data_IF_449976111029
#
_entry.id   IF_449976111029
#
_cell.length_a   1.000
_cell.length_b   1.000
_cell.length_c   1.000
_cell.angle_alpha   90.00
_cell.angle_beta   90.00
_cell.angle_gamma   90.00
#
_symmetry.space_group_name_H-M   'P 1'
#
loop_
_entity.id
_entity.type
_entity.pdbx_description
1 polymer ?
#
# COMPACT_ATOMS: atom_id res chain seq x y z
N UNK A 1 -0.11 9.68 -1.74
CA UNK A 1 -0.89 10.04 -0.59
C UNK A 1 -1.84 8.18 -0.63
N UNK A 2 -2.14 7.46 0.18
CA UNK A 2 -2.93 6.90 0.26
C UNK A 2 -4.32 7.06 0.15
N UNK A 3 -4.80 5.40 -0.75
CA UNK A 3 -6.67 5.62 -0.62
C UNK A 3 -7.00 5.38 0.40
N UNK A 4 -6.68 4.86 1.45
CA UNK A 4 -7.46 5.24 2.68
C UNK A 4 -6.08 5.54 3.53
N UNK A 5 -6.69 5.94 4.70
CA UNK A 5 -5.75 7.05 5.80
C UNK A 5 -6.76 7.05 7.33
N UNK A 6 -5.77 6.54 8.29
CA UNK A 6 -6.80 6.64 9.62
C UNK A 6 -5.55 7.26 10.17
N UNK A 7 -6.21 7.79 11.52
CA UNK A 7 -5.37 9.12 12.20
C UNK A 7 -4.12 8.47 13.22
N UNK A 8 -4.65 7.04 13.09
CA UNK A 8 -3.50 6.22 14.13
C UNK A 8 -3.20 5.18 13.40
N UNK A 9 -1.53 5.19 13.49
CA UNK A 9 -0.43 3.80 12.93
C UNK A 9 0.64 4.48 13.48
N UNK A 10 1.61 3.33 13.64
CA UNK A 10 2.94 3.58 13.75
C UNK A 10 3.95 2.51 13.07
N UNK A 11 4.99 3.49 12.17
CA UNK A 11 5.74 3.29 11.62
C UNK A 11 6.74 1.91 12.15
N UNK A 12 7.23 0.90 11.40
CA UNK A 12 7.81 0.10 12.30
C UNK A 12 9.25 -0.05 10.76
N UNK A 13 9.82 0.65 10.22
CA UNK A 13 10.63 0.70 9.40
C UNK A 13 11.85 1.40 9.79
N UNK A 14 13.03 1.16 9.98
CA UNK A 14 14.62 2.06 10.39
C UNK A 14 15.57 -0.03 10.42
N UNK A 15 16.06 -0.18 11.56
CA UNK A 15 17.16 -0.55 11.83
C UNK A 15 16.06 -1.91 12.05
N UNK A 16 17.03 -3.05 11.61
CA UNK A 16 15.64 -4.44 12.47
C UNK A 16 17.38 -5.43 12.08
N UNK A 17 16.95 -6.64 13.45
CA UNK A 17 18.56 -7.56 12.86
C UNK A 17 18.06 -8.72 11.63
N UNK A 18 18.95 -9.07 10.90
CA UNK A 18 19.24 -9.58 9.90
C UNK A 18 20.00 -11.00 9.90
N UNK A 19 19.51 -11.95 9.62
CA UNK A 19 19.97 -13.33 9.06
C UNK A 19 20.12 -13.98 7.52
N UNK A 20 21.06 -14.48 7.26
CA UNK A 20 21.11 -15.00 5.75
C UNK A 20 21.17 -16.61 6.26
N UNK A 21 20.09 -17.41 6.09
CA UNK A 21 20.16 -19.06 6.34
C UNK A 21 20.33 -19.75 4.89
N UNK A 22 20.84 -20.77 5.07
CA UNK A 22 20.17 -22.23 3.78
C UNK A 22 18.63 -22.09 3.73
N UNK A 23 18.37 -22.61 2.73
CA UNK A 23 16.82 -22.64 2.54
C UNK A 23 16.12 -23.67 3.72
N UNK A 24 15.45 -24.00 4.25
CA UNK A 24 14.84 -24.92 5.14
C UNK A 24 15.63 -25.21 6.45
N UNK A 25 16.53 -23.68 6.52
CA UNK A 25 17.37 -24.16 8.31
C UNK A 25 16.19 -23.30 9.13
N UNK A 26 16.35 -24.19 10.15
CA UNK A 26 15.51 -23.49 11.40
C UNK A 26 16.00 -22.25 11.80
N UNK A 27 14.53 -21.17 12.51
CA UNK A 27 15.09 -19.90 12.58
C UNK A 27 16.30 -19.44 13.23
N UNK A 28 17.03 -18.87 12.97
CA UNK A 28 18.57 -18.52 13.23
C UNK A 28 18.84 -18.15 14.80
N UNK A 29 19.34 -19.19 15.34
CA UNK A 29 20.39 -18.69 17.07
C UNK A 29 20.72 -17.33 17.50
N UNK A 30 21.44 -17.15 16.54
CA UNK A 30 22.18 -15.19 16.34
C UNK A 30 21.74 -14.82 15.19
N UNK A 31 21.50 -13.05 15.13
CA UNK A 31 21.26 -12.36 14.28
C UNK A 31 23.16 -12.03 13.57
N UNK A 32 23.23 -11.97 12.06
CA UNK A 32 24.45 -11.68 11.53
C UNK A 32 24.47 -9.96 11.63
N UNK A 33 23.79 -8.94 11.84
CA UNK A 33 23.84 -7.60 11.91
C UNK A 33 22.29 -7.17 11.76
N UNK A 34 22.42 -5.75 11.31
CA UNK A 34 21.64 -4.43 10.97
C UNK A 34 21.15 -4.81 9.96
N UNK A 35 19.65 -4.73 9.52
CA UNK A 35 19.42 -4.04 8.26
C UNK A 35 18.79 -2.80 8.19
N UNK A 36 18.38 -1.81 7.17
CA UNK A 36 17.64 -0.71 7.03
C UNK A 36 16.83 -0.94 6.65
N UNK A 37 15.40 -1.59 7.40
CA UNK A 37 13.73 -1.74 6.37
C UNK A 37 13.39 0.08 5.92
N UNK A 38 12.65 0.03 5.00
CA UNK A 38 12.55 -0.85 3.48
C UNK A 38 13.26 -1.05 2.52
N UNK A 39 14.70 -1.22 2.93
CA UNK A 39 15.36 -1.39 1.55
C UNK A 39 15.95 -3.36 1.48
N UNK A 40 16.28 -3.30 -0.03
CA UNK A 40 16.09 -5.00 0.10
C UNK A 40 17.19 -5.15 0.78
N UNK A 41 18.00 -6.22 0.56
CA UNK A 41 18.89 -7.09 1.23
C UNK A 41 20.04 -6.62 0.27
N UNK A 42 20.27 -6.57 -0.77
CA UNK A 42 20.80 -5.99 -2.20
C UNK A 42 21.20 -4.39 -2.32
N UNK A 43 20.11 -3.88 -1.75
CA UNK A 43 20.32 -2.28 -1.90
C UNK A 43 21.46 -1.69 -1.09
N UNK A 44 22.21 -1.04 -1.21
CA UNK A 44 23.35 -0.50 -0.85
C UNK A 44 22.80 0.24 0.67
N UNK A 45 21.71 1.35 0.53
CA UNK A 45 21.15 1.60 1.22
C UNK A 45 20.65 0.94 2.61
N UNK A 46 20.28 -0.71 2.69
CA UNK A 46 20.38 -1.10 3.82
C UNK A 46 21.40 -1.50 4.77
N UNK A 47 22.64 -1.47 3.93
CA UNK A 47 23.21 -1.67 4.60
C UNK A 47 23.91 -3.08 4.93
N UNK A 48 23.15 -4.05 4.27
CA UNK A 48 24.04 -5.46 3.72
C UNK A 48 24.40 -5.29 2.69
N UNK A 49 24.05 -5.03 1.27
CA UNK A 49 24.23 -4.78 0.11
C UNK A 49 24.99 -6.58 -0.56
N UNK A 50 24.28 -7.59 0.50
CA UNK A 50 24.35 -8.86 -0.35
C UNK A 50 23.51 -9.64 -1.41
N UNK A 51 24.03 -9.76 -2.57
CA UNK A 51 22.88 -10.96 -3.35
C UNK A 51 22.63 -12.15 -2.52
N UNK A 52 21.51 -12.62 -2.51
CA UNK A 52 21.21 -13.85 -2.16
C UNK A 52 20.28 -14.54 -3.19
N UNK A 53 20.02 -15.67 -3.00
CA UNK A 53 19.86 -17.11 -4.23
C UNK A 53 18.97 -17.56 -3.80
N UNK A 54 18.29 -18.68 -4.72
CA UNK A 54 17.08 -19.60 -4.18
C UNK A 54 17.41 -20.98 -3.28
N UNK A 55 18.47 -20.86 -3.04
CA UNK A 55 18.95 -22.00 -1.58
C UNK A 55 18.96 -21.58 -0.38
N UNK A 56 18.85 -19.66 -0.22
CA UNK A 56 18.84 -18.90 0.95
C UNK A 56 17.93 -18.57 1.43
N UNK A 57 17.30 -17.97 2.68
CA UNK A 57 16.15 -17.34 3.17
C UNK A 57 16.99 -16.23 3.91
N UNK A 58 16.19 -15.26 4.14
CA UNK A 58 16.54 -13.97 4.64
C UNK A 58 15.86 -13.76 5.76
N UNK A 59 15.90 -13.75 7.14
CA UNK A 59 15.34 -13.56 8.26
C UNK A 59 15.64 -12.36 8.83
N UNK A 60 14.40 -11.66 9.64
CA UNK A 60 14.25 -10.07 9.89
C UNK A 60 13.84 -10.28 11.46
N UNK A 61 14.34 -9.52 12.31
CA UNK A 61 13.60 -9.23 13.89
C UNK A 61 13.61 -8.21 14.22
N UNK A 62 12.90 -7.36 14.75
CA UNK A 62 12.47 -6.11 15.29
C UNK A 62 11.49 -6.74 16.41
N UNK A 63 11.84 -6.23 17.79
CA UNK A 63 11.22 -5.66 19.03
C UNK A 63 10.18 -4.34 18.58
N UNK A 64 8.94 -4.19 19.26
CA UNK A 64 7.78 -3.48 19.00
C UNK A 64 7.50 -3.23 20.37
N UNK A 65 6.91 -2.16 20.08
CA UNK A 65 5.36 -2.13 21.53
C UNK A 65 4.31 -1.37 20.76
N UNK A 66 2.63 -1.45 21.00
CA UNK A 66 2.07 -1.28 20.81
C UNK A 66 1.29 -0.18 21.94
N UNK A 67 1.24 1.08 21.48
CA UNK A 67 0.77 2.47 22.48
C UNK A 67 -0.83 2.13 23.01
N UNK A 68 -0.61 2.07 24.75
CA UNK A 68 -1.63 2.21 25.49
C UNK A 68 -2.97 2.82 25.01
N UNK A 69 -3.16 3.60 24.03
CA UNK A 69 -4.17 4.56 23.72
C UNK A 69 -5.09 3.64 22.67
N UNK A 70 -4.12 2.34 22.28
CA UNK A 70 -4.86 1.34 21.32
C UNK A 70 -5.54 0.28 21.94
N UNK A 71 -6.01 0.33 23.17
CA UNK A 71 -5.98 -0.54 24.36
C UNK A 71 -7.99 -1.27 23.83
N UNK A 72 -8.14 -2.07 23.33
CA UNK A 72 -9.43 -2.45 22.88
C UNK A 72 -9.78 -2.47 21.22
N UNK A 73 -8.72 -2.10 20.90
CA UNK A 73 -8.73 -2.05 19.50
C UNK A 73 -8.19 -3.30 18.92
N UNK A 74 -8.33 -3.71 17.48
CA UNK A 74 -7.49 -4.63 16.79
C UNK A 74 -6.38 -3.91 16.24
N UNK A 75 -5.38 -4.86 16.12
CA UNK A 75 -3.94 -4.23 15.80
C UNK A 75 -3.57 -4.94 14.61
N UNK A 76 -3.97 -4.46 13.05
CA UNK A 76 -3.47 -5.06 12.14
C UNK A 76 -1.89 -4.79 12.05
N UNK A 77 -1.02 -5.63 11.47
CA UNK A 77 0.45 -5.32 10.99
C UNK A 77 0.46 -5.32 9.34
N UNK A 78 1.01 -4.66 9.01
CA UNK A 78 1.02 -4.24 7.59
C UNK A 78 2.32 -4.19 7.32
N UNK A 79 2.35 -4.88 5.74
CA UNK A 79 3.26 -4.76 4.61
C UNK A 79 3.23 -4.01 3.28
N UNK A 80 3.63 -2.85 2.92
CA UNK A 80 3.63 -2.33 1.33
C UNK A 80 3.69 -3.09 0.32
N UNK A 81 4.78 -4.01 0.73
CA UNK A 81 5.62 -5.24 -0.03
C UNK A 81 6.91 -5.65 0.18
N UNK A 82 6.86 -7.20 0.04
CA UNK A 82 8.16 -8.29 0.50
C UNK A 82 8.20 -9.30 -0.75
N UNK A 83 9.52 -8.91 -1.49
CA UNK A 83 9.68 -10.01 -2.38
C UNK A 83 10.56 -11.29 -2.24
N UNK A 84 10.03 -12.37 -2.58
CA UNK A 84 9.01 -12.87 -2.75
C UNK A 84 7.74 -13.66 -1.77
N UNK A 85 7.84 -14.57 -1.52
CA UNK A 85 7.64 -15.47 -0.40
C UNK A 85 7.86 -14.58 1.04
N UNK A 86 6.88 -14.64 2.01
CA UNK A 86 6.87 -14.04 3.10
C UNK A 86 5.77 -14.67 4.33
N UNK A 87 7.19 -15.11 5.23
CA UNK A 87 6.22 -16.03 6.50
C UNK A 87 6.51 -15.27 7.76
N UNK A 88 5.23 -14.98 8.72
CA UNK A 88 5.52 -13.63 9.62
C UNK A 88 5.35 -14.43 10.66
N UNK A 89 5.97 -14.29 11.95
CA UNK A 89 5.75 -14.09 13.47
C UNK A 89 5.41 -13.00 14.64
N UNK A 90 4.60 -13.50 15.17
CA UNK A 90 4.58 -11.87 16.28
C UNK A 90 4.79 -13.33 17.50
N UNK A 91 5.73 -12.90 18.32
CA UNK A 91 5.83 -13.64 19.84
C UNK A 91 5.72 -15.14 19.47
N UNK A 92 6.75 -15.74 18.66
CA UNK A 92 6.70 -17.06 18.06
C UNK A 92 5.59 -17.57 17.87
N UNK A 93 4.41 -16.76 17.64
CA UNK A 93 3.21 -17.19 16.72
C UNK A 93 3.21 -16.96 15.32
N UNK A 94 3.05 -18.24 14.56
CA UNK A 94 2.66 -17.68 12.99
C UNK A 94 1.60 -16.78 12.84
N UNK A 95 1.59 -15.97 12.69
CA UNK A 95 0.66 -15.27 12.13
C UNK A 95 0.14 -15.07 10.64
N UNK A 96 1.09 -15.77 9.78
CA UNK A 96 0.41 -15.82 8.39
C UNK A 96 1.75 -15.97 7.71
N UNK A 97 1.71 -16.16 5.97
CA UNK A 97 2.12 -16.03 4.91
C UNK A 97 1.38 -14.82 3.55
N UNK A 98 2.53 -15.04 3.06
CA UNK A 98 2.09 -13.97 2.06
C UNK A 98 3.28 -14.54 0.51
N UNK A 99 3.04 -14.62 -0.51
CA UNK A 99 3.19 -14.73 -1.40
C UNK A 99 3.01 -13.81 -2.91
N UNK A 100 3.93 -12.89 -3.20
CA UNK A 100 3.48 -11.58 -4.55
C UNK A 100 5.14 -10.67 -4.38
N UNK A 101 5.90 -10.14 -4.90
CA UNK A 101 6.51 -9.22 -4.25
C UNK A 101 5.78 -8.13 -4.50
N UNK A 102 5.04 -7.69 -5.44
CA UNK A 102 4.87 -6.21 -5.24
C UNK A 102 3.26 -5.98 -4.80
N UNK A 103 2.57 -6.37 -4.35
CA UNK A 103 1.18 -6.48 -3.49
C UNK A 103 1.43 -5.87 -1.67
N UNK A 104 0.64 -5.48 -1.27
CA UNK A 104 -0.09 -5.11 0.46
C UNK A 104 -0.28 -6.26 0.56
N UNK A 105 -0.02 -6.44 1.96
CA UNK A 105 -0.99 -7.54 2.96
C UNK A 105 -0.94 -7.06 4.52
N UNK A 106 -1.44 -7.32 5.16
CA UNK A 106 -1.54 -7.52 6.66
C UNK A 106 -2.09 -9.01 7.12
N UNK A 107 -1.47 -8.88 8.86
CA UNK A 107 -2.30 -10.00 9.33
C UNK A 107 -3.07 -9.25 10.64
N UNK A 108 -4.20 -9.93 11.06
CA UNK A 108 -4.85 -8.87 12.27
C UNK A 108 -3.48 -10.14 13.56
N UNK A 109 -2.45 -8.70 14.11
CA UNK A 109 -1.85 -9.49 15.54
C UNK A 109 -2.10 -9.38 17.08
N UNK A 110 -3.69 -9.36 16.88
CA UNK A 110 -4.17 -8.79 18.87
C UNK A 110 -4.22 -9.33 19.55
N UNK A 111 -4.48 -11.29 19.25
CA UNK A 111 -4.81 -12.22 20.10
C UNK A 111 -3.59 -12.71 20.04
N UNK A 112 -1.97 -12.41 19.50
CA UNK A 112 -0.76 -12.70 19.85
C UNK A 112 -0.02 -11.59 20.52
N UNK A 113 -0.55 -10.67 20.89
CA UNK A 113 0.01 -9.47 21.65
C UNK A 113 0.45 -9.68 23.18
N UNK A 114 1.46 -9.34 23.45
CA UNK A 114 2.05 -9.11 25.11
C UNK A 114 1.85 -7.71 25.57
N UNK A 115 1.69 -7.70 26.32
CA UNK A 115 1.26 -6.57 27.62
C UNK A 115 2.87 -5.84 27.42
N UNK A 116 3.53 -4.66 26.50
CA UNK A 116 4.89 -4.01 26.40
C UNK A 116 5.21 -4.77 25.39
N UNK A 117 6.72 -5.16 24.94
CA UNK A 117 7.81 -5.27 24.10
C UNK A 117 6.66 -6.78 23.11
N UNK A 118 6.63 -6.89 21.92
CA UNK A 118 6.70 -8.07 21.53
C UNK A 118 7.23 -7.97 20.54
N UNK A 119 8.15 -9.59 19.98
CA UNK A 119 9.11 -9.94 19.02
C UNK A 119 8.55 -10.20 17.50
N UNK A 120 8.86 -9.71 16.85
CA UNK A 120 8.45 -9.91 15.10
C UNK A 120 9.43 -10.81 14.70
N UNK A 121 9.38 -11.46 13.45
CA UNK A 121 10.31 -12.25 12.74
C UNK A 121 9.59 -12.62 11.46
N UNK A 122 10.42 -12.29 10.10
CA UNK A 122 9.73 -12.47 9.21
C UNK A 122 10.72 -12.87 8.72
N UNK A 123 10.66 -13.88 7.86
CA UNK A 123 11.51 -15.04 6.63
C UNK A 123 11.34 -14.85 5.59
N UNK A 124 11.86 -14.60 4.60
CA UNK A 124 11.77 -14.42 3.16
C UNK A 124 12.25 -15.20 2.65
N UNK A 125 12.08 -16.13 1.14
CA UNK A 125 12.74 -16.46 0.51
C UNK A 125 11.93 -16.10 -1.28
N UNK A 126 12.92 -15.48 -1.92
CA UNK A 126 12.93 -15.29 -3.22
C UNK A 126 13.97 -16.10 -4.49
N UNK A 127 12.90 -16.84 -5.17
CA UNK A 127 14.08 -17.34 -6.48
C UNK A 127 14.63 -16.59 -7.06
N UNK A 128 14.31 -15.58 -7.21
CA UNK A 128 14.87 -14.18 -8.23
C UNK A 128 14.23 -14.81 -10.06
N UNK A 129 15.56 -15.23 -10.53
CA UNK A 129 14.96 -15.49 -12.50
C UNK A 129 15.15 -16.93 -12.42
N UNK A 130 15.01 -17.52 -11.15
CA UNK A 130 14.95 -19.18 -10.90
C UNK A 130 13.87 -19.66 -10.81
N UNK A 131 12.86 -19.09 -10.65
CA UNK A 131 11.04 -19.64 -10.84
C UNK A 131 10.42 -19.07 -12.03
N UNK A 132 9.09 -19.23 -11.87
CA UNK A 132 8.09 -18.99 -12.72
C UNK A 132 7.52 -17.64 -12.24
N UNK A 133 7.94 -16.97 -11.04
CA UNK A 133 6.81 -15.67 -10.39
C UNK A 133 7.09 -14.37 -11.20
N UNK A 134 6.35 -13.77 -10.77
CA UNK A 134 6.26 -12.10 -11.69
C UNK A 134 7.70 -11.29 -10.67
N UNK A 135 8.92 -10.90 -11.53
CA UNK A 135 10.21 -10.38 -10.85
C UNK A 135 10.48 -9.37 -11.41
N UNK A 136 10.00 -8.93 -12.78
CA UNK A 136 9.78 -7.66 -13.53
C UNK A 136 11.27 -8.16 -14.75
N UNK A 137 12.25 -6.86 -14.30
CA UNK A 137 13.59 -7.23 -14.72
C UNK A 137 14.64 -7.35 -14.11
N UNK A 138 14.30 -8.68 -12.70
CA UNK A 138 15.30 -9.11 -11.82
C UNK A 138 15.85 -10.33 -12.42
N UNK A 139 17.69 -9.90 -12.41
CA UNK A 139 17.78 -11.79 -12.86
C UNK A 139 19.57 -11.69 -11.60
N UNK A 140 19.92 -12.70 -11.19
CA UNK A 140 21.16 -12.99 -10.64
C UNK A 140 22.05 -12.58 -11.16
N UNK A 141 22.42 -12.46 -12.34
CA UNK A 141 23.43 -11.74 -13.39
C UNK A 141 23.18 -10.65 -14.01
N UNK A 142 23.05 -9.32 -13.36
CA UNK A 142 22.45 -8.12 -13.72
C UNK A 142 23.20 -7.89 -15.12
N UNK A 143 22.72 -7.84 -16.35
CA UNK A 143 23.35 -6.93 -17.24
C UNK A 143 22.48 -6.65 -18.49
N UNK A 144 23.11 -5.76 -19.54
CA UNK A 144 21.62 -4.96 -20.25
C UNK A 144 20.78 -4.28 -19.74
N UNK A 145 19.74 -5.00 -20.29
CA UNK A 145 18.37 -4.18 -19.51
C UNK A 145 18.07 -4.83 -18.18
N UNK A 146 18.77 -5.36 -17.55
CA UNK A 146 17.97 -6.66 -16.55
C UNK A 146 18.86 -6.16 -15.14
N UNK A 147 18.32 -6.06 -14.22
CA UNK A 147 18.62 -5.54 -13.29
C UNK A 147 18.91 -6.50 -11.63
N UNK A 148 19.39 -5.63 -11.26
CA UNK A 148 19.63 -6.55 -9.81
C UNK A 148 18.43 -7.42 -9.19
N UNK A 149 18.58 -8.20 -8.54
CA UNK A 149 17.43 -8.90 -7.44
C UNK A 149 16.90 -7.77 -6.47
N UNK A 150 15.90 -7.90 -5.75
CA UNK A 150 15.40 -7.23 -4.75
C UNK A 150 14.55 -7.97 -4.15
N UNK A 151 14.88 -8.63 -2.84
CA UNK A 151 14.81 -9.65 -2.00
C UNK A 151 14.65 -9.11 -0.82
N UNK A 152 13.10 -9.42 -0.35
CA UNK A 152 12.73 -8.87 1.29
C UNK A 152 11.57 -7.70 1.33
N UNK A 153 11.79 -6.86 2.17
CA UNK A 153 11.35 -5.94 2.53
C UNK A 153 11.66 -4.71 1.93
N UNK A 154 10.77 -4.07 1.21
CA UNK A 154 10.94 -3.19 0.32
C UNK A 154 9.99 -2.07 0.35
N UNK A 155 9.07 -2.17 0.63
CA UNK A 155 8.07 -1.03 1.25
C UNK A 155 7.91 -0.94 3.15
N UNK A 156 7.55 0.00 3.16
CA UNK A 156 6.84 0.17 4.92
C UNK A 156 6.15 -1.02 5.23
N UNK A 157 7.00 -1.17 6.46
CA UNK A 157 6.01 -1.83 7.82
C UNK A 157 5.93 -1.24 9.12
N UNK A 158 3.80 -0.96 8.69
CA UNK A 158 3.47 -0.08 9.93
C UNK A 158 2.44 -1.09 10.84
N UNK A 159 1.87 -0.50 11.78
CA UNK A 159 1.15 -1.35 12.78
C UNK A 159 -0.42 0.17 12.53
N UNK A 160 -1.52 -0.45 12.68
CA UNK A 160 -2.43 0.31 12.58
C UNK A 160 -4.14 0.23 13.38
N UNK A 161 -4.31 0.67 14.37
CA UNK A 161 -4.89 0.19 15.06
C UNK A 161 -7.05 0.63 14.42
N UNK A 162 -7.67 -0.47 14.22
CA UNK A 162 -8.75 -0.64 13.85
C UNK A 162 -10.00 -1.23 15.42
N UNK A 163 -10.56 -0.61 14.54
CA UNK A 163 -12.37 -0.72 15.57
C UNK A 163 -12.46 -2.22 14.83
N UNK A 164 -13.01 -3.32 15.97
CA UNK A 164 -13.38 -4.92 15.63
C UNK A 164 -14.44 -5.22 14.06
N UNK A 165 -15.20 -4.00 13.78
CA UNK A 165 -15.45 -4.09 12.86
C UNK A 165 -15.23 -2.66 11.87
N UNK A 166 -14.64 -2.62 10.72
CA UNK A 166 -13.87 -1.52 10.21
C UNK A 166 -13.79 -1.89 8.69
N UNK A 167 -13.60 -0.67 8.11
CA UNK A 167 -13.55 -0.24 6.32
C UNK A 167 -12.32 -1.14 6.34
N UNK A 168 -12.61 -1.79 5.33
CA UNK A 168 -11.23 -2.57 4.24
C UNK A 168 -10.99 -2.51 3.52
N UNK A 169 -11.39 -1.77 2.13
CA UNK A 169 -11.22 -1.13 1.06
C UNK A 169 -11.85 -0.29 0.61
N UNK A 170 -11.89 1.25 -0.52
CA UNK A 170 -12.40 2.08 -1.10
C UNK A 170 -12.30 1.65 -2.75
N UNK A 171 -13.48 1.93 -3.25
CA UNK A 171 -13.25 2.13 -4.72
C UNK A 171 -13.64 3.24 -4.95
N UNK A 172 -13.61 4.41 -5.64
CA UNK A 172 -14.79 5.29 -6.24
C UNK A 172 -14.70 5.45 -7.64
N UNK A 173 -15.25 5.61 -8.18
CA UNK A 173 -15.46 5.74 -9.50
C UNK A 173 -16.00 7.01 -10.05
N UNK A 174 -15.63 7.77 -10.93
CA UNK A 174 -16.01 9.53 -11.13
C UNK A 174 -16.68 9.44 -12.65
N UNK A 175 -17.98 10.46 -12.61
CA UNK A 175 -18.38 10.59 -14.12
C UNK A 175 -18.65 11.81 -14.37
N UNK A 176 -17.78 12.63 -14.93
CA UNK A 176 -18.30 13.95 -15.68
C UNK A 176 -19.51 14.03 -16.45
N UNK A 177 -19.53 13.11 -16.92
CA UNK A 177 -20.52 13.43 -18.14
C UNK A 177 -21.82 13.63 -17.08
N UNK A 178 -22.03 13.12 -16.41
CA UNK A 178 -23.19 12.97 -14.83
C UNK A 178 -22.76 13.65 -14.04
N UNK A 179 -22.20 14.23 -13.63
CA UNK A 179 -21.55 14.87 -12.79
C UNK A 179 -21.63 14.15 -10.75
N UNK A 180 -21.69 12.87 -10.96
CA UNK A 180 -21.36 11.97 -10.05
C UNK A 180 -19.72 11.22 -9.24
N UNK A 181 -20.11 10.38 -8.15
CA UNK A 181 -18.96 9.85 -8.07
C UNK A 181 -20.12 8.48 -7.33
N UNK A 182 -19.69 7.32 -7.67
CA UNK A 182 -19.83 6.46 -7.20
C UNK A 182 -18.59 5.76 -6.43
N UNK A 183 -18.80 5.57 -4.94
CA UNK A 183 -18.18 4.93 -3.86
C UNK A 183 -18.56 3.63 -3.55
N UNK A 184 -17.60 2.45 -3.89
CA UNK A 184 -17.74 1.22 -3.19
C UNK A 184 -17.17 1.22 -2.15
N UNK A 185 -17.74 0.24 -0.91
CA UNK A 185 -16.68 0.47 0.59
C UNK A 185 -16.73 -1.15 0.26
N UNK A 186 -15.95 -1.68 0.90
CA UNK A 186 -16.09 -3.03 1.73
C UNK A 186 -15.65 -2.48 2.93
N UNK A 187 -16.14 -3.56 4.04
CA UNK A 187 -16.21 -3.36 5.42
C UNK A 187 -16.00 -4.92 6.05
N UNK A 188 -15.00 -5.24 7.32
CA UNK A 188 -14.78 -6.82 7.69
C UNK A 188 -16.11 -7.34 8.42
N UNK A 189 -17.46 -6.42 7.80
CA UNK A 189 -18.39 -6.88 8.39
C UNK A 189 -19.65 -6.88 7.92
N UNK A 190 -20.63 -7.54 8.45
CA UNK A 190 -21.77 -7.51 7.25
C UNK A 190 -23.28 -7.20 7.80
N UNK A 191 -22.41 -6.70 9.03
CA UNK A 191 -23.70 -6.40 10.54
C UNK A 191 -23.86 -4.81 10.08
N UNK A 192 -23.17 -4.46 9.90
CA UNK A 192 -22.98 -2.03 9.66
C UNK A 192 -24.46 -1.85 9.08
N UNK A 193 -25.00 -1.00 9.29
CA UNK A 193 -26.50 -0.22 9.08
C UNK A 193 -26.03 0.27 7.66
N UNK A 194 -25.07 0.96 7.47
CA UNK A 194 -24.71 2.01 6.68
C UNK A 194 -23.11 2.54 6.67
N UNK A 195 -23.56 2.75 5.33
CA UNK A 195 -22.15 3.80 5.32
C UNK A 195 -22.82 5.16 4.69
N UNK A 196 -21.41 6.30 5.23
CA UNK A 196 -22.08 7.80 4.90
C UNK A 196 -20.76 8.08 4.41
N UNK A 197 -20.95 9.17 3.42
CA UNK A 197 -19.11 9.29 2.61
C UNK A 197 -19.91 10.98 2.49
N UNK A 198 -18.73 11.74 2.62
CA UNK A 198 -18.72 13.20 2.46
C UNK A 198 -17.74 13.70 1.58
N UNK A 199 -17.78 14.71 0.35
CA UNK A 199 -17.13 14.68 -0.25
C UNK A 199 -16.73 16.56 0.08
N UNK A 200 -15.43 17.01 0.22
CA UNK A 200 -14.82 18.58 0.35
C UNK A 200 -13.96 19.13 -0.45
N UNK A 201 -13.75 20.35 -0.85
CA UNK A 201 -13.12 21.24 -1.78
C UNK A 201 -12.69 21.81 -0.27
N UNK A 202 -11.19 21.58 -0.27
CA UNK A 202 -10.99 22.11 1.21
C UNK A 202 -11.24 21.71 2.34
N UNK A 203 -12.20 22.59 3.33
CA UNK A 203 -13.39 22.57 3.94
C UNK A 203 -14.53 22.12 3.89
N UNK A 204 -14.75 22.66 2.54
CA UNK A 204 -16.51 23.10 2.19
C UNK A 204 -17.25 21.38 1.55
N UNK A 205 -18.18 21.66 2.12
CA UNK A 205 -18.96 20.06 2.20
C UNK A 205 -19.31 20.39 0.59
N UNK A 206 -19.65 19.63 -0.33
CA UNK A 206 -19.42 19.87 -1.72
C UNK A 206 -20.58 18.44 -1.76
N UNK A 207 -20.87 17.74 -1.82
CA UNK A 207 -21.15 16.65 -1.83
C UNK A 207 -21.51 15.43 -0.48
N UNK A 208 -22.50 14.54 -0.19
CA UNK A 208 -22.57 13.91 1.04
C UNK A 208 -23.72 12.93 0.44
N UNK A 209 -23.73 11.66 0.72
CA UNK A 209 -24.59 10.64 0.77
C UNK A 209 -24.28 8.98 1.32
N UNK A 210 -25.21 8.41 1.82
CA UNK A 210 -25.31 7.53 2.36
C UNK A 210 -25.54 5.89 1.86
N UNK A 211 -25.58 5.16 1.85
CA UNK A 211 -26.35 3.58 1.63
C UNK A 211 -26.27 2.30 2.86
N UNK A 212 -26.57 1.63 2.39
CA UNK A 212 -26.30 0.30 3.43
C UNK A 212 -25.47 -0.13 3.15
N UNK A 213 -24.58 -0.90 3.98
CA UNK A 213 -23.37 -1.57 3.95
C UNK A 213 -23.12 -2.41 3.08
N UNK A 214 -22.43 -2.64 1.98
CA UNK A 214 -22.43 -3.21 1.23
C UNK A 214 -23.20 -2.71 -0.40
N UNK A 215 -23.36 -1.49 -0.27
CA UNK A 215 -24.50 -1.29 -1.59
C UNK A 215 -23.46 0.14 -1.97
N UNK A 216 -23.31 0.35 -3.28
CA UNK A 216 -22.70 1.67 -3.61
C UNK A 216 -23.06 3.39 -3.21
N UNK A 217 -22.41 4.12 -2.48
CA UNK A 217 -22.84 5.00 -2.18
C UNK A 217 -23.03 5.72 -3.48
N UNK A 218 -24.25 6.81 -4.57
CA UNK A 218 -23.82 7.60 -5.32
C UNK A 218 -24.03 8.95 -4.95
N UNK A 219 -22.99 9.67 -5.40
CA UNK A 219 -22.86 11.30 -4.88
C UNK A 219 -23.21 12.35 -5.94
N UNK A 220 -24.26 12.69 -6.33
CA UNK A 220 -24.01 14.10 -7.03
C UNK A 220 -22.97 15.53 -6.74
N UNK A 221 -22.33 15.64 -7.62
CA UNK A 221 -21.09 16.30 -7.64
C UNK A 221 -21.96 17.99 -8.14
N UNK A 222 -20.71 18.97 -7.53
CA UNK A 222 -21.68 20.20 -8.48
C UNK A 222 -21.27 20.26 -10.01
N UNK A 223 -22.58 20.90 -10.35
CA UNK A 223 -22.22 21.04 -12.22
C UNK A 223 -21.13 21.40 -12.32
N UNK A 224 -20.50 22.48 -11.61
CA UNK A 224 -19.17 23.15 -11.91
C UNK A 224 -18.19 22.70 -11.22
N UNK A 225 -17.88 21.37 -10.74
CA UNK A 225 -16.85 20.60 -10.29
C UNK A 225 -15.78 20.42 -10.92
N UNK A 226 -14.46 20.95 -9.77
CA UNK A 226 -13.07 21.01 -10.77
C UNK A 226 -12.57 19.28 -11.48
N UNK A 227 -12.48 19.85 -12.65
CA UNK A 227 -11.78 18.60 -12.94
C UNK A 227 -10.20 18.29 -13.24
N UNK A 228 -9.96 17.11 -12.95
CA UNK A 228 -8.63 16.74 -12.81
C UNK A 228 -7.83 16.73 -13.81
N UNK A 229 -6.63 17.70 -14.05
CA UNK A 229 -5.46 17.49 -15.23
C UNK A 229 -4.15 17.38 -14.77
N UNK A 230 -2.83 17.24 -15.49
CA UNK A 230 -2.16 17.20 -15.07
C UNK A 230 -1.74 18.88 -14.86
N UNK A 231 -2.16 19.58 -15.45
CA UNK A 231 -2.17 21.20 -15.40
C UNK A 231 -2.85 21.74 -14.20
N UNK A 232 -3.62 20.62 -13.51
CA UNK A 232 -4.71 21.29 -12.53
C UNK A 232 -4.43 20.22 -11.89
N UNK A 233 -4.41 19.33 -10.95
CA UNK A 233 -4.30 18.27 -10.40
C UNK A 233 -5.46 18.36 -9.31
N UNK A 234 -6.14 18.46 -9.25
CA UNK A 234 -7.39 18.61 -8.40
C UNK A 234 -7.59 17.54 -7.89
N UNK A 235 -7.68 17.43 -6.07
CA UNK A 235 -8.13 16.59 -5.23
C UNK A 235 -9.16 16.91 -4.68
N UNK A 236 -10.29 16.23 -4.73
CA UNK A 236 -11.55 16.27 -3.14
C UNK A 236 -11.23 15.60 -2.08
N UNK A 237 -11.26 16.18 -1.40
CA UNK A 237 -11.32 15.09 0.13
C UNK A 237 -12.59 14.28 0.60
N UNK A 238 -11.85 13.10 0.93
CA UNK A 238 -12.96 12.72 1.55
C UNK A 238 -13.25 11.40 2.61
N UNK A 239 -14.05 11.77 3.54
CA UNK A 239 -14.78 11.19 4.67
C UNK A 239 -15.62 10.18 4.57
N UNK A 240 -15.26 8.84 4.53
CA UNK A 240 -16.27 7.49 4.71
C UNK A 240 -16.21 7.22 6.25
N UNK A 241 -17.44 6.98 6.60
CA UNK A 241 -18.17 6.40 8.05
C UNK A 241 -18.51 5.43 8.15
N UNK A 242 -18.42 4.24 8.27
CA UNK A 242 -19.05 2.74 8.75
C UNK A 242 -20.26 3.48 10.36
N UNK A 243 -21.62 2.90 9.98
CA UNK A 243 -22.19 3.15 11.38
C UNK A 243 -22.60 1.50 11.41
N UNK A 244 -23.07 1.52 13.02
CA UNK A 244 -23.76 0.06 13.70
C UNK A 244 -24.51 0.86 14.53
N UNK A 245 -26.25 0.88 14.70
CA UNK A 245 -26.94 0.79 15.36
C UNK A 245 -27.28 2.72 15.90
N UNK A 246 -27.01 3.27 14.33
CA UNK A 246 -26.98 4.65 14.67
C UNK A 246 -26.18 5.79 14.59
N UNK A 247 -24.67 4.63 15.16
CA UNK A 247 -23.21 5.44 15.98
C UNK A 247 -21.92 4.61 15.09
N UNK A 248 -21.70 6.12 14.99
CA UNK A 248 -20.21 5.55 14.27
C UNK A 248 -19.15 4.72 14.71
N UNK A 249 -18.83 3.60 13.69
CA UNK A 249 -17.92 2.75 14.07
C UNK A 249 -16.51 2.51 14.08
N UNK A 250 -15.76 2.81 12.68
CA UNK A 250 -15.40 3.03 12.10
C UNK A 250 -15.43 4.74 11.02
N UNK A 251 -13.91 5.20 10.84
CA UNK A 251 -13.54 6.36 9.98
C UNK A 251 -12.36 6.17 9.30
N UNK A 252 -12.64 6.63 7.88
CA UNK A 252 -11.50 6.97 6.98
C UNK A 252 -11.50 8.02 6.18
N UNK A 253 -10.45 8.49 5.64
CA UNK A 253 -10.30 9.70 5.04
C UNK A 253 -9.83 8.85 4.08
N UNK A 254 -10.15 9.70 2.71
CA UNK A 254 -9.53 9.09 1.60
C UNK A 254 -9.32 10.37 0.61
N UNK A 255 -9.72 10.41 -0.76
CA UNK A 255 -9.67 11.35 -1.74
C UNK A 255 -10.29 10.86 -3.11
N UNK A 256 -10.97 12.00 -3.83
CA UNK A 256 -11.60 10.80 -5.28
C UNK A 256 -10.98 12.68 -5.98
N UNK A 257 -10.98 12.48 -7.67
CA UNK A 257 -10.59 13.38 -8.63
C UNK A 257 -11.72 13.01 -9.68
N UNK A 258 -12.13 13.91 -9.92
CA UNK A 258 -13.23 14.18 -11.14
C UNK A 258 -12.13 14.22 -12.37
N UNK A 259 -12.21 12.93 -13.11
CA UNK A 259 -11.94 12.53 -14.36
C UNK A 259 -11.96 11.65 -14.94
N UNK A 260 -12.16 11.70 -16.58
CA UNK A 260 -12.24 10.37 -17.26
C UNK A 260 -11.38 10.65 -18.35
N UNK A 261 -10.88 9.25 -18.43
CA UNK A 261 -10.18 8.48 -19.90
C UNK A 261 -11.14 8.22 -21.13
N UNK A 262 -10.87 8.19 -22.13
CA UNK A 262 -11.41 7.67 -23.27
C UNK A 262 -11.24 7.84 -24.39
N UNK A 263 -11.43 7.05 -25.59
CA UNK A 263 -11.13 6.82 -26.96
C UNK A 263 -12.05 7.33 -27.80
N UNK A 264 -11.70 8.42 -28.60
CA UNK A 264 -13.24 8.66 -29.83
C UNK A 264 -12.45 8.61 -31.24
N UNK A 265 -12.47 8.03 -31.85
CA UNK A 265 -12.78 8.22 -33.17
C UNK A 265 -12.92 10.11 -33.90
N UNK A 266 -12.13 10.41 -34.00
CA UNK A 266 -12.70 12.46 -34.24
C UNK A 266 -13.12 11.83 -35.82
N UNK A 267 -13.40 12.96 -36.23
CA UNK A 267 -14.40 13.20 -37.71
C UNK A 267 -13.21 12.81 -38.73
N UNK A 268 -11.78 12.94 -39.22
CA UNK A 268 -11.28 12.19 -39.75
C UNK A 268 -10.53 11.17 -39.81
N UNK A 269 -11.38 10.27 -38.86
CA UNK A 269 -11.89 8.98 -38.89
C UNK A 269 -9.92 8.41 -38.05
N UNK A 270 -9.51 9.13 -37.94
CA UNK A 270 -8.34 9.23 -36.44
C UNK A 270 -8.96 8.74 -34.78
N UNK A 271 -8.53 7.68 -34.49
CA UNK A 271 -8.31 7.14 -33.16
C UNK A 271 -7.71 8.36 -31.77
N UNK A 272 -7.90 8.89 -30.68
CA UNK A 272 -7.41 9.63 -30.16
C UNK A 272 -7.98 9.02 -28.60
N UNK A 273 -6.64 8.83 -27.80
CA UNK A 273 -6.94 9.51 -26.52
C UNK A 273 -6.97 10.50 -26.07
N UNK A 274 -8.26 10.69 -25.12
CA UNK A 274 -8.54 11.53 -24.19
C UNK A 274 -8.59 11.98 -23.13
N UNK A 275 -8.68 13.27 -22.50
CA UNK A 275 -8.75 13.39 -21.00
C UNK A 275 -10.12 14.27 -20.69
N UNK A 276 -10.84 14.09 -19.81
CA UNK A 276 -11.92 15.08 -19.89
C UNK A 276 -12.81 15.36 -20.90
N UNK A 277 -13.10 14.39 -21.92
CA UNK A 277 -13.99 14.75 -23.29
C UNK A 277 -13.04 15.12 -24.19
N UNK A 278 -11.77 15.71 -23.67
CA UNK A 278 -11.16 16.34 -24.62
C UNK A 278 -10.12 15.52 -25.27
N UNK A 279 -9.72 15.78 -26.87
CA UNK A 279 -8.30 15.39 -27.33
C UNK A 279 -6.43 16.06 -26.55
N UNK A 280 -6.55 14.89 -25.83
CA UNK A 280 -4.92 14.87 -25.24
C UNK A 280 -3.50 13.94 -25.76
N UNK A 281 -3.11 14.77 -25.93
CA UNK A 281 -1.81 14.34 -26.10
C UNK A 281 -0.56 13.76 -24.72
N UNK A 282 -0.59 12.51 -24.78
CA UNK A 282 0.04 11.31 -24.17
C UNK A 282 1.60 11.92 -23.85
N UNK A 283 2.21 12.71 -23.03
CA UNK A 283 3.63 12.60 -23.19
C UNK A 283 3.94 11.89 -21.86
N UNK A 284 4.80 11.79 -21.72
CA UNK A 284 5.77 11.98 -20.39
C UNK A 284 7.25 10.45 -20.26
N UNK A 285 7.69 10.84 -19.80
CA UNK A 285 9.23 10.24 -19.45
C UNK A 285 9.04 8.40 -19.09
N UNK A 286 9.64 7.81 -19.60
CA UNK A 286 9.90 6.32 -19.18
C UNK A 286 10.49 6.31 -17.65
N UNK A 287 9.67 5.67 -16.66
CA UNK A 287 9.89 5.51 -15.65
C UNK A 287 10.18 3.73 -15.24
N UNK A 288 11.60 3.60 -14.93
CA UNK A 288 11.52 2.00 -14.88
C UNK A 288 11.61 1.88 -13.06
N UNK A 289 11.36 2.51 -12.42
CA UNK A 289 10.99 2.90 -10.67
C UNK A 289 12.27 2.15 -10.28
N UNK A 290 13.68 2.21 -10.51
CA UNK A 290 14.57 1.47 -10.04
C UNK A 290 15.71 2.60 -9.90
N UNK A 291 16.20 2.74 -8.31
CA UNK A 291 17.23 3.62 -7.88
C UNK A 291 18.49 3.37 -7.89
N UNK A 292 19.93 3.71 -7.74
CA UNK A 292 20.99 3.39 -8.20
C UNK A 292 20.94 2.27 -6.41
N UNK A 293 21.04 2.86 -5.62
CA UNK A 293 21.38 2.10 -4.39
C UNK A 293 20.06 2.26 -3.29
N UNK A 294 18.69 2.22 -3.87
CA UNK A 294 17.74 2.02 -3.37
C UNK A 294 17.02 0.64 -3.89
N UNK A 295 17.42 0.31 -5.48
CA UNK A 295 16.64 -0.53 -6.10
C UNK A 295 15.31 0.18 -6.29
N UNK A 296 14.27 -1.08 -5.46
CA UNK A 296 12.82 -0.44 -5.94
C UNK A 296 12.31 0.49 -4.86
N UNK A 297 13.25 1.12 -3.80
CA UNK A 297 12.97 2.16 -2.84
C UNK A 297 13.85 3.24 -3.09
N UNK A 298 12.94 4.32 -3.06
CA UNK A 298 13.84 5.51 -3.19
C UNK A 298 14.40 5.92 -2.04
N UNK A 299 15.44 6.30 -1.95
CA UNK A 299 16.41 6.74 -1.27
C UNK A 299 16.04 7.69 0.11
N UNK A 300 14.63 8.85 -0.06
CA UNK A 300 14.09 9.63 0.25
C UNK A 300 13.02 10.36 -0.30
N UNK A 301 11.84 10.75 -0.03
CA UNK A 301 10.79 11.61 -0.54
C UNK A 301 11.01 12.71 -1.53
N UNK A 302 12.18 13.23 -1.27
CA UNK A 302 12.73 14.40 -1.81
C UNK A 302 13.50 14.11 -3.05
N UNK A 303 14.23 12.88 -3.01
CA UNK A 303 14.23 12.09 -4.44
C UNK A 303 13.38 12.00 -5.48
N UNK A 304 12.51 11.02 -4.56
CA UNK A 304 11.43 11.41 -5.78
C UNK A 304 10.35 12.38 -6.33
N UNK A 305 10.11 13.18 -5.52
CA UNK A 305 9.88 14.90 -5.62
C UNK A 305 10.90 15.25 -6.29
N UNK A 306 11.82 14.97 -6.54
CA UNK A 306 13.42 15.27 -7.68
C UNK A 306 13.15 14.90 -9.12
N UNK A 307 12.40 13.64 -9.13
CA UNK A 307 12.65 13.44 -10.31
C UNK A 307 11.21 13.04 -11.30
N UNK A 308 10.59 14.33 -10.54
CA UNK A 308 9.06 14.46 -10.75
C UNK A 308 9.06 15.99 -11.26
N UNK A 309 10.00 16.70 -10.79
CA UNK A 309 10.27 18.27 -11.24
C UNK A 309 10.67 18.39 -12.39
#
# INVERSE_FOLDING_TARGET
RPIMERNDWKNLNGLWKYAITKKGDPTPAAYQGDILVPFAVESSLSGVGKMINEKEELWYQRTFDVPSAWRGKQILLHFGAVDWKAEVWVNDVKVGEHTGGFTPFYFDITSVLNKGNNDLVVKVWDPSDRGEQPRGKQIANPHGIWYTPVTGIWQTVWLEPVAPQYITNLKTTPDIDNNSVKVEVAANTTSADKVEVKVFDGKNLVAKGAALNGVPVELAMPANAKLWSPDSPFLYNMEVTLYKDGKAIDQVKSYTAMRKYSIRKGQNGITRLQLNNKDYFQFGPLDQGWWPDGLYTAPTDEALVYDLK
#
